data_IF_852393384841
#
_entry.id   IF_852393384841
#
_cell.length_a   1.000
_cell.length_b   1.000
_cell.length_c   1.000
_cell.angle_alpha   90.00
_cell.angle_beta   90.00
_cell.angle_gamma   90.00
#
_symmetry.space_group_name_H-M   'P 1'
#
loop_
_entity.id
_entity.type
_entity.pdbx_description
1 polymer ?
#
# COMPACT_ATOMS: atom_id res chain seq x y z
N UNK A 1 -27.29 19.47 -38.26
CA UNK A 1 -26.99 20.11 -37.01
C UNK A 1 -25.60 19.83 -36.43
N UNK A 2 -24.31 20.55 -36.76
CA UNK A 2 -22.80 19.01 -36.57
C UNK A 2 -23.17 19.79 -35.03
N UNK A 3 -22.90 18.53 -34.28
CA UNK A 3 -22.37 18.66 -32.62
C UNK A 3 -21.06 19.18 -33.00
N UNK A 4 -20.55 20.13 -32.40
CA UNK A 4 -18.85 20.10 -31.68
C UNK A 4 -18.62 19.92 -30.62
N UNK A 5 -17.77 18.83 -30.74
CA UNK A 5 -17.60 18.10 -29.56
C UNK A 5 -16.64 18.91 -29.13
N UNK A 6 -16.63 20.13 -28.00
CA UNK A 6 -15.37 20.54 -27.56
C UNK A 6 -14.73 19.85 -26.80
N UNK A 7 -13.65 19.21 -27.36
CA UNK A 7 -12.50 18.89 -26.85
C UNK A 7 -12.10 20.03 -25.63
N UNK A 8 -12.45 19.72 -24.53
CA UNK A 8 -12.07 20.42 -23.17
C UNK A 8 -10.08 20.17 -23.82
N UNK A 9 -9.63 20.97 -24.16
CA UNK A 9 -7.99 20.93 -23.36
C UNK A 9 -7.50 20.69 -22.35
N UNK A 10 -7.35 19.71 -22.00
CA UNK A 10 -6.72 19.12 -20.34
C UNK A 10 -5.57 19.96 -20.16
N UNK A 11 -5.73 21.20 -19.25
CA UNK A 11 -4.77 21.59 -18.68
C UNK A 11 -3.49 20.66 -18.22
N UNK A 12 -2.42 20.90 -19.15
CA UNK A 12 -0.92 20.36 -18.27
C UNK A 12 -0.75 20.20 -16.90
N UNK A 13 -0.83 19.37 -16.28
CA UNK A 13 -0.23 19.43 -15.27
C UNK A 13 0.89 19.91 -14.93
N UNK A 14 1.14 20.74 -14.32
CA UNK A 14 2.74 21.40 -14.21
C UNK A 14 3.58 20.53 -13.81
N UNK A 15 5.00 20.33 -13.67
CA UNK A 15 5.80 19.32 -12.85
C UNK A 15 5.52 19.56 -11.90
N UNK A 16 5.52 21.49 -11.07
CA UNK A 16 5.31 21.15 -9.88
C UNK A 16 4.48 20.85 -9.24
N UNK A 17 3.67 20.64 -9.83
CA UNK A 17 2.10 20.14 -9.19
C UNK A 17 1.98 18.45 -8.98
N UNK A 18 2.93 17.58 -10.00
CA UNK A 18 3.36 16.33 -9.71
C UNK A 18 4.14 16.11 -8.87
N UNK A 19 5.29 16.80 -8.38
CA UNK A 19 6.35 16.78 -7.77
C UNK A 19 5.39 16.94 -5.90
N UNK A 20 4.99 18.09 -5.36
CA UNK A 20 4.29 18.22 -4.53
C UNK A 20 3.36 17.16 -4.26
N UNK A 21 2.78 16.46 -4.78
CA UNK A 21 1.82 15.52 -4.80
C UNK A 21 2.91 14.10 -4.35
N UNK A 22 3.59 13.96 -5.06
CA UNK A 22 4.39 12.87 -5.19
C UNK A 22 5.02 13.34 -3.95
N UNK A 23 5.57 14.20 -2.98
CA UNK A 23 6.13 14.35 -1.55
C UNK A 23 4.81 13.88 -0.87
N UNK A 24 3.78 14.28 -0.98
CA UNK A 24 2.34 14.41 0.27
C UNK A 24 1.63 13.04 0.40
N UNK A 25 2.23 12.25 -1.00
CA UNK A 25 2.06 10.74 -0.89
C UNK A 25 2.96 10.01 -0.27
N UNK A 26 4.45 10.41 -0.11
CA UNK A 26 5.18 9.87 0.42
C UNK A 26 5.49 10.24 1.68
N UNK A 27 5.12 11.43 2.52
CA UNK A 27 4.90 11.28 3.68
C UNK A 27 3.55 10.65 4.45
N UNK A 28 2.14 10.89 3.34
CA UNK A 28 1.01 10.43 3.76
C UNK A 28 0.78 9.32 4.07
N UNK A 29 1.21 8.65 2.80
CA UNK A 29 1.28 6.80 2.59
C UNK A 29 1.99 6.44 3.99
N UNK A 30 3.34 6.82 3.75
CA UNK A 30 4.49 6.63 4.94
C UNK A 30 4.15 6.76 6.45
N UNK A 31 2.97 7.41 6.60
CA UNK A 31 3.02 7.59 7.89
C UNK A 31 2.09 6.46 8.62
N UNK A 32 1.36 5.68 8.04
CA UNK A 32 0.33 4.49 8.20
C UNK A 32 1.66 3.42 8.36
N UNK A 33 2.83 3.46 8.31
CA UNK A 33 3.92 2.53 8.20
C UNK A 33 4.90 2.49 8.99
N UNK A 34 4.99 3.91 9.45
CA UNK A 34 6.37 4.53 10.49
C UNK A 34 6.14 3.47 11.96
N UNK A 35 5.21 2.21 12.18
CA UNK A 35 5.59 1.52 13.59
C UNK A 35 5.76 0.45 13.27
N UNK A 36 6.52 0.02 12.41
CA UNK A 36 6.15 -1.24 12.00
C UNK A 36 8.01 -1.75 12.32
N UNK A 37 8.92 -1.01 12.24
CA UNK A 37 10.43 -1.35 12.54
C UNK A 37 10.82 -0.83 13.83
N UNK A 38 9.63 0.07 14.33
CA UNK A 38 9.80 0.02 15.91
C UNK A 38 8.52 -0.32 17.30
N UNK A 39 8.36 -1.74 16.63
CA UNK A 39 7.41 -2.44 17.63
C UNK A 39 7.97 -2.63 19.37
N UNK A 40 9.34 -2.79 19.24
CA UNK A 40 9.93 -3.40 20.55
C UNK A 40 9.76 -1.92 21.45
N UNK A 41 10.33 -0.87 20.66
CA UNK A 41 10.17 0.70 21.59
C UNK A 41 9.09 0.42 22.36
N UNK A 42 8.32 0.67 21.34
CA UNK A 42 6.31 1.10 21.99
C UNK A 42 5.73 0.06 22.45
N UNK A 43 6.26 -1.52 22.35
CA UNK A 43 6.11 -2.31 23.77
C UNK A 43 6.68 -1.61 24.68
N UNK A 44 7.72 -1.64 25.03
CA UNK A 44 8.90 -1.02 25.91
C UNK A 44 7.95 -0.34 26.93
N UNK A 45 7.38 1.04 26.00
CA UNK A 45 7.43 2.09 26.54
C UNK A 45 5.64 2.50 27.08
N UNK A 46 4.95 0.92 26.70
CA UNK A 46 3.57 0.82 27.12
C UNK A 46 3.59 -0.17 28.20
N UNK A 47 4.98 -1.05 27.88
CA UNK A 47 4.81 -2.43 29.07
C UNK A 47 3.84 -2.94 28.75
N UNK A 48 3.74 -3.49 27.30
CA UNK A 48 3.20 -4.63 26.43
C UNK A 48 3.73 -5.74 26.13
N UNK A 49 3.41 -6.49 25.74
CA UNK A 49 3.56 -7.87 24.42
C UNK A 49 3.84 -7.31 23.40
N UNK A 50 5.29 -7.18 23.43
CA UNK A 50 5.57 -7.16 21.48
C UNK A 50 4.74 -7.70 20.39
N UNK A 51 3.96 -8.89 20.63
CA UNK A 51 3.12 -9.15 19.76
C UNK A 51 1.82 -8.67 19.71
N UNK A 52 1.18 -7.68 20.74
CA UNK A 52 0.30 -6.42 20.92
C UNK A 52 0.86 -5.58 20.38
N UNK A 53 1.92 -4.98 20.16
CA UNK A 53 1.51 -3.59 20.05
C UNK A 53 2.08 -4.25 17.91
N UNK A 54 1.82 -5.30 17.30
CA UNK A 54 1.92 -5.25 16.55
C UNK A 54 0.31 -4.73 15.64
N UNK A 55 -0.58 -4.81 16.55
CA UNK A 55 -1.99 -4.49 16.55
C UNK A 55 -2.36 -3.29 15.98
N UNK A 56 -1.43 -2.32 16.33
CA UNK A 56 -1.01 -0.59 16.01
C UNK A 56 -1.11 -1.10 14.35
N UNK A 57 -0.33 -1.80 14.03
CA UNK A 57 0.39 -1.91 12.12
C UNK A 57 -1.17 -2.21 11.62
N UNK A 58 -1.52 -3.21 11.72
CA UNK A 58 -2.60 -4.33 11.35
C UNK A 58 -3.91 -3.52 11.75
N UNK A 59 -4.36 -2.36 12.96
CA UNK A 59 -5.66 -1.75 12.69
C UNK A 59 -5.53 -0.65 12.24
N UNK A 60 -4.37 0.12 12.19
CA UNK A 60 -3.93 0.91 11.65
C UNK A 60 -3.86 0.91 9.70
N UNK A 61 -3.51 -0.12 9.12
CA UNK A 61 -3.58 -0.56 7.57
C UNK A 61 -5.02 -0.96 7.75
N UNK A 62 -5.74 -1.44 8.66
CA UNK A 62 -7.25 -1.71 8.14
C UNK A 62 -8.13 -0.39 7.90
N UNK A 63 -7.80 0.29 8.83
CA UNK A 63 -8.61 1.60 8.88
C UNK A 63 -7.78 2.32 7.79
N UNK A 64 -7.11 2.40 7.07
CA UNK A 64 -6.12 2.94 6.19
C UNK A 64 -7.52 1.95 4.70
N UNK A 65 -6.87 0.81 4.80
CA UNK A 65 -7.88 0.15 3.44
C UNK A 65 -9.15 0.58 3.50
N UNK A 66 -10.38 0.76 4.35
CA UNK A 66 -11.72 0.95 4.41
C UNK A 66 -11.67 2.38 4.01
N UNK A 67 -11.17 3.01 4.80
CA UNK A 67 -11.12 5.20 4.62
C UNK A 67 -10.38 5.06 2.88
N UNK A 68 -9.60 4.78 2.52
CA UNK A 68 -9.04 4.33 0.77
C UNK A 68 -10.53 4.37 -0.41
N UNK A 69 -11.09 3.37 0.17
CA UNK A 69 -12.15 2.96 -0.02
C UNK A 69 -13.09 3.94 -0.11
N UNK A 70 -13.63 4.72 0.80
CA UNK A 70 -14.36 6.24 0.92
C UNK A 70 -14.01 7.42 0.54
N UNK A 71 -12.79 7.27 0.36
CA UNK A 71 -12.31 9.10 -0.43
C UNK A 71 -12.13 8.66 -1.77
N UNK A 72 -11.96 7.01 -2.14
CA UNK A 72 -11.82 7.23 -3.85
C UNK A 72 -13.21 7.73 -4.39
N UNK A 73 -14.27 7.71 -4.03
CA UNK A 73 -15.54 8.46 -4.76
C UNK A 73 -15.93 9.45 -3.98
N UNK A 74 -15.05 9.73 -3.20
CA UNK A 74 -15.48 11.29 -2.42
C UNK A 74 -14.68 12.70 -3.03
N UNK A 75 -13.34 11.89 -3.41
CA UNK A 75 -12.61 12.88 -4.59
C UNK A 75 -12.80 13.29 -5.74
N UNK A 76 -13.84 13.12 -6.19
CA UNK A 76 -14.99 12.97 -7.32
C UNK A 76 -15.78 13.87 -7.54
N UNK A 77 -16.30 14.31 -6.00
CA UNK A 77 -17.28 15.36 -5.36
C UNK A 77 -16.72 16.57 -4.56
N UNK A 78 -15.59 16.21 -3.52
CA UNK A 78 -14.85 17.27 -2.72
C UNK A 78 -13.87 17.89 -3.70
N UNK A 79 -13.35 18.68 -3.45
CA UNK A 79 -12.28 19.85 -3.78
C UNK A 79 -11.03 19.17 -3.37
N UNK A 80 -10.15 18.50 -3.93
CA UNK A 80 -8.91 18.05 -4.19
C UNK A 80 -8.04 18.60 -2.62
N UNK A 81 -7.99 19.97 -3.17
CA UNK A 81 -6.94 20.68 -1.85
C UNK A 81 -7.76 20.53 -0.55
N UNK A 82 -8.71 20.29 -0.68
CA UNK A 82 -9.92 20.56 0.87
C UNK A 82 -9.66 19.31 1.57
N UNK A 83 -9.48 17.18 0.30
CA UNK A 83 -9.60 15.95 0.80
C UNK A 83 -8.05 16.51 1.44
N UNK A 84 -6.92 16.63 0.83
CA UNK A 84 -5.92 16.97 1.11
C UNK A 84 -5.29 17.57 2.31
N UNK A 85 -5.93 18.78 2.76
CA UNK A 85 -5.70 19.58 3.69
C UNK A 85 -6.10 18.78 5.15
N UNK A 86 -7.56 18.20 4.58
CA UNK A 86 -8.10 17.82 5.81
C UNK A 86 -7.62 16.03 6.71
N UNK A 87 -6.86 15.42 5.33
CA UNK A 87 -6.24 14.19 5.50
C UNK A 87 -4.71 14.40 6.78
N UNK A 88 -3.67 15.81 5.89
CA UNK A 88 -3.19 15.98 6.53
C UNK A 88 -3.13 16.94 7.53
N UNK A 89 -4.24 17.22 7.96
CA UNK A 89 -4.37 17.78 9.20
C UNK A 89 -4.30 17.52 10.18
N UNK A 90 -5.51 16.49 9.88
CA UNK A 90 -6.39 14.96 10.76
C UNK A 90 -4.51 14.20 11.00
N UNK A 91 -3.35 13.76 10.29
CA UNK A 91 -2.43 13.03 10.19
C UNK A 91 -1.98 13.55 11.06
N UNK A 92 -1.48 14.92 11.01
CA UNK A 92 -0.56 15.71 11.66
C UNK A 92 -0.75 16.10 12.94
N UNK A 93 -2.23 16.43 13.31
CA UNK A 93 -3.11 16.48 14.87
C UNK A 93 -2.63 15.10 15.59
N UNK A 94 -2.88 13.46 14.86
CA UNK A 94 -3.07 12.40 15.61
C UNK A 94 -1.58 11.91 15.76
N UNK A 95 -0.42 12.26 15.12
CA UNK A 95 0.96 12.05 15.25
C UNK A 95 1.40 12.89 16.33
N UNK A 96 1.02 14.20 16.66
CA UNK A 96 1.20 14.96 17.50
C UNK A 96 0.47 14.38 18.87
N UNK A 97 -0.41 14.13 19.54
CA UNK A 97 -1.32 13.39 20.27
C UNK A 97 -0.75 12.28 20.51
N UNK A 98 -0.35 11.55 19.76
CA UNK A 98 0.17 9.77 19.42
C UNK A 98 1.24 9.88 20.41
N UNK A 99 2.54 11.07 20.37
CA UNK A 99 3.80 11.16 20.79
C UNK A 99 3.57 11.40 22.26
N UNK A 100 2.38 12.26 23.13
CA UNK A 100 2.19 12.13 24.31
C UNK A 100 1.51 10.98 25.26
N UNK A 101 0.66 10.42 24.29
CA UNK A 101 -0.43 9.19 24.99
C UNK A 101 0.42 8.40 25.86
N UNK A 102 -0.32 7.91 26.95
CA UNK A 102 0.33 7.12 27.81
C UNK A 102 -0.41 5.58 27.39
N UNK A 103 -1.49 5.58 27.44
CA UNK A 103 -2.41 4.39 27.52
C UNK A 103 -2.52 3.94 26.14
N UNK A 104 -1.97 2.36 26.03
CA UNK A 104 -1.92 1.77 24.75
C UNK A 104 -3.51 1.93 23.67
N UNK A 105 -4.10 1.41 24.59
CA UNK A 105 -5.63 1.74 24.07
C UNK A 105 -6.18 3.07 23.52
N UNK A 106 -5.42 3.93 23.83
CA UNK A 106 -5.91 5.53 23.03
C UNK A 106 -4.83 5.29 22.09
N UNK A 107 -3.74 4.81 22.37
CA UNK A 107 -2.49 5.20 21.16
C UNK A 107 -2.74 4.43 20.69
N UNK A 108 -3.16 3.19 20.79
CA UNK A 108 -4.28 2.05 19.25
C UNK A 108 -5.48 2.94 18.40
N UNK A 109 -6.03 3.65 18.81
CA UNK A 109 -7.32 4.44 18.26
C UNK A 109 -6.63 5.39 17.48
N UNK A 110 -5.67 6.54 18.26
CA UNK A 110 -5.08 7.20 17.54
C UNK A 110 -3.80 6.71 16.10
N UNK A 111 -3.72 5.99 16.80
CA UNK A 111 -2.51 5.24 15.22
C UNK A 111 -3.69 4.82 14.31
N UNK A 112 -5.24 4.12 14.27
CA UNK A 112 -5.75 3.44 13.95
C UNK A 112 -6.44 4.87 12.80
N UNK A 113 -6.94 6.39 13.50
CA UNK A 113 -7.48 7.41 13.43
C UNK A 113 -5.88 8.21 12.12
N UNK A 114 -4.88 7.50 12.11
CA UNK A 114 -3.98 8.31 11.12
C UNK A 114 -3.79 7.49 9.65
N UNK A 115 -3.90 5.64 10.12
CA UNK A 115 -4.64 5.06 8.79
C UNK A 115 -6.08 6.21 7.94
N UNK A 116 -6.72 6.30 9.35
CA UNK A 116 -8.45 6.73 8.79
C UNK A 116 -7.98 8.05 7.86
N UNK A 117 -7.27 9.19 8.53
CA UNK A 117 -7.38 10.94 7.58
C UNK A 117 -6.05 10.18 6.43
N UNK A 118 -5.27 9.74 6.51
CA UNK A 118 -4.01 9.46 5.63
C UNK A 118 -4.13 8.72 3.93
N UNK A 119 -5.29 8.03 4.36
CA UNK A 119 -5.82 7.98 2.98
C UNK A 119 -6.56 8.41 2.16
N UNK A 120 -7.17 9.78 2.52
CA UNK A 120 -7.99 11.06 1.73
C UNK A 120 -7.21 11.12 0.54
N UNK A 121 -5.25 11.68 1.33
CA UNK A 121 -4.51 12.20 0.31
C UNK A 121 -3.88 11.39 -1.30
N UNK A 122 -3.67 10.00 -1.00
CA UNK A 122 -3.51 9.51 -1.87
C UNK A 122 -4.72 9.44 -3.16
N UNK A 123 -5.93 8.85 -2.37
CA UNK A 123 -6.85 8.60 -3.06
C UNK A 123 -7.23 9.88 -3.52
N UNK A 124 -7.35 11.19 -3.08
CA UNK A 124 -7.32 12.47 -3.76
C UNK A 124 -6.29 12.44 -4.85
N UNK A 125 -5.68 12.56 -4.69
CA UNK A 125 -3.97 13.05 -5.69
C UNK A 125 -3.70 12.20 -6.95
N UNK A 126 -4.28 11.02 -6.59
CA UNK A 126 -4.54 10.13 -7.90
C UNK A 126 -5.40 10.32 -8.63
N UNK A 127 -6.70 10.44 -8.17
CA UNK A 127 -7.68 11.26 -8.94
C UNK A 127 -7.87 12.44 -9.48
N UNK A 128 -6.92 13.54 -9.13
CA UNK A 128 -6.45 14.64 -9.47
C UNK A 128 -5.77 14.28 -10.89
N UNK A 129 -4.28 13.77 -10.61
CA UNK A 129 -3.36 13.52 -11.42
C UNK A 129 -3.95 13.28 -12.75
N UNK A 130 -5.13 11.75 -12.47
CA UNK A 130 -5.91 11.31 -13.53
C UNK A 130 -6.66 12.03 -14.59
N UNK A 131 -7.35 13.46 -13.56
CA UNK A 131 -8.14 14.08 -14.81
C UNK A 131 -7.53 15.25 -14.99
N UNK A 132 -6.25 15.29 -14.67
CA UNK A 132 -5.43 16.94 -15.39
C UNK A 132 -4.27 16.66 -15.73
N UNK A 133 -4.04 15.30 -16.31
CA UNK A 133 -3.03 14.60 -17.18
C UNK A 133 -3.43 14.14 -18.33
N UNK A 134 -2.81 14.86 -19.76
CA UNK A 134 -3.23 14.23 -21.29
C UNK A 134 -3.24 12.95 -21.25
N UNK A 135 -3.67 11.81 -21.61
CA UNK A 135 -3.78 10.68 -21.75
C UNK A 135 -2.45 9.99 -22.13
N UNK A 136 -1.96 10.91 -23.26
CA UNK A 136 -0.79 10.24 -23.58
C UNK A 136 0.48 10.03 -22.64
N UNK A 137 0.46 11.43 -21.04
CA UNK A 137 1.58 11.07 -20.28
C UNK A 137 1.02 10.54 -18.91
N UNK A 138 -0.21 10.40 -19.39
CA UNK A 138 -0.98 9.73 -17.83
C UNK A 138 -0.41 8.61 -17.00
N UNK A 139 0.11 7.40 -17.95
CA UNK A 139 0.66 6.49 -17.46
C UNK A 139 2.08 6.70 -16.69
N UNK A 140 2.62 7.49 -17.40
CA UNK A 140 3.86 8.08 -16.94
C UNK A 140 3.37 9.01 -15.34
N UNK A 141 2.75 9.77 -15.18
CA UNK A 141 2.01 10.50 -13.91
C UNK A 141 1.83 9.65 -12.91
N UNK A 142 1.12 8.19 -13.50
CA UNK A 142 0.51 7.35 -12.65
C UNK A 142 1.74 6.85 -11.97
N UNK A 143 2.58 6.59 -12.60
CA UNK A 143 4.01 5.47 -12.27
C UNK A 143 4.67 6.32 -10.96
N UNK A 144 4.50 7.93 -11.16
CA UNK A 144 5.14 8.83 -10.32
C UNK A 144 4.60 8.24 -9.28
N UNK A 145 3.08 8.48 -9.20
CA UNK A 145 2.24 8.38 -7.73
C UNK A 145 2.88 7.30 -6.99
N UNK A 146 2.35 6.40 -7.66
CA UNK A 146 3.02 4.58 -7.31
C UNK A 146 4.04 4.72 -6.90
N UNK A 147 5.28 4.91 -7.68
CA UNK A 147 6.65 5.29 -7.13
C UNK A 147 6.85 5.81 -6.04
N UNK A 148 6.04 7.05 -5.81
CA UNK A 148 6.02 7.78 -4.66
C UNK A 148 5.29 7.18 -3.50
N UNK A 149 4.14 6.39 -3.16
CA UNK A 149 4.05 5.87 -2.38
C UNK A 149 4.59 4.63 -1.63
N UNK A 150 5.40 4.12 -2.78
CA UNK A 150 6.01 2.60 -2.59
C UNK A 150 7.41 3.24 -1.73
N UNK A 151 7.92 4.61 -1.84
CA UNK A 151 9.33 5.33 -1.29
C UNK A 151 8.80 5.61 -0.18
N UNK A 152 7.27 6.35 -0.12
CA UNK A 152 6.89 6.64 1.51
C UNK A 152 6.69 5.67 2.41
N UNK A 153 6.59 4.18 1.58
CA UNK A 153 6.43 3.02 2.72
C UNK A 153 7.84 2.81 3.33
N UNK A 154 8.66 2.58 2.14
CA UNK A 154 9.93 2.48 2.60
C UNK A 154 10.48 3.57 3.46
N UNK A 155 10.59 4.62 3.32
CA UNK A 155 11.53 5.77 3.86
C UNK A 155 11.10 6.42 4.79
N UNK A 156 9.63 6.36 5.37
CA UNK A 156 9.20 6.61 6.58
C UNK A 156 9.27 5.29 7.46
N UNK A 157 9.51 4.32 7.49
CA UNK A 157 9.63 3.39 8.24
C UNK A 157 10.97 3.30 8.70
N UNK A 158 12.29 3.49 7.62
CA UNK A 158 13.30 3.69 8.00
C UNK A 158 13.76 4.84 8.73
N UNK A 159 13.20 5.70 8.35
CA UNK A 159 13.53 7.32 8.72
C UNK A 159 13.34 7.40 10.50
N UNK A 160 12.03 6.78 10.47
CA UNK A 160 11.82 6.61 11.95
C UNK A 160 12.22 5.45 12.65
N UNK A 161 12.49 4.73 12.27
CA UNK A 161 13.25 3.51 13.08
C UNK A 161 14.87 4.06 13.29
N UNK A 162 15.32 4.64 12.43
CA UNK A 162 16.68 5.44 12.83
C UNK A 162 16.56 6.64 14.21
N UNK A 163 15.72 7.29 13.63
CA UNK A 163 15.48 8.48 14.91
C UNK A 163 15.29 7.77 16.01
N UNK A 164 14.65 6.91 16.10
CA UNK A 164 13.81 6.43 17.27
C UNK A 164 15.36 6.01 17.77
N UNK A 165 16.72 5.10 17.27
CA UNK A 165 17.84 4.93 18.41
C UNK A 165 18.35 5.63 19.06
N UNK A 166 18.52 7.30 17.87
CA UNK A 166 18.78 8.16 18.27
C UNK A 166 18.36 9.36 19.79
N UNK A 167 17.23 9.18 18.86
CA UNK A 167 16.53 9.97 20.42
C UNK A 167 14.84 9.29 21.15
N UNK A 168 14.32 9.42 20.82
CA UNK A 168 12.62 8.53 21.26
C UNK A 168 11.62 8.35 19.70
N UNK A 169 11.10 7.40 19.97
CA UNK A 169 9.80 7.12 18.88
C UNK A 169 8.63 8.18 19.03
N UNK A 170 8.80 8.77 19.92
CA UNK A 170 7.45 10.24 20.54
C UNK A 170 8.07 11.44 19.93
N UNK A 171 9.94 11.69 19.79
CA UNK A 171 10.22 12.83 18.90
C UNK A 171 10.55 12.30 17.47
N UNK A 172 10.66 11.61 16.94
CA UNK A 172 10.56 10.87 15.78
C UNK A 172 9.25 11.20 14.98
N UNK A 173 7.96 10.66 15.03
CA UNK A 173 6.31 11.44 15.13
C UNK A 173 6.44 12.71 15.35
N UNK A 174 7.12 13.47 16.28
CA UNK A 174 7.13 15.05 15.82
C UNK A 174 7.96 15.32 14.84
N UNK A 175 9.05 15.16 14.78
CA UNK A 175 10.11 15.28 13.35
C UNK A 175 8.91 15.01 12.19
N UNK A 176 8.14 13.83 12.11
CA UNK A 176 7.40 13.50 10.84
C UNK A 176 6.30 14.65 10.59
N UNK A 177 5.63 14.36 12.17
CA UNK A 177 4.83 15.60 11.49
C UNK A 177 5.01 16.93 11.34
N UNK A 178 6.28 17.48 11.84
CA UNK A 178 6.78 18.96 10.80
C UNK A 178 7.19 18.79 9.67
N UNK A 179 7.86 17.13 9.33
CA UNK A 179 7.85 17.31 7.82
C UNK A 179 6.29 17.50 6.98
N UNK A 180 5.45 16.74 7.52
CA UNK A 180 3.75 17.18 6.77
C UNK A 180 3.83 18.19 6.83
N UNK A 181 4.12 18.76 7.90
CA UNK A 181 3.58 20.75 7.80
C UNK A 181 4.19 21.17 6.82
N UNK A 182 5.47 21.08 6.65
CA UNK A 182 6.73 21.83 5.93
C UNK A 182 5.79 21.72 4.64
N UNK A 183 5.48 19.85 4.01
CA UNK A 183 5.12 19.76 2.49
C UNK A 183 3.32 20.10 2.94
N UNK A 184 2.77 20.74 3.34
CA UNK A 184 1.43 21.31 3.53
C UNK A 184 1.51 22.66 2.87
N UNK A 185 2.60 23.50 3.52
CA UNK A 185 2.76 24.69 2.73
C UNK A 185 3.16 25.14 1.24
N UNK A 186 3.05 24.19 0.64
CA UNK A 186 3.28 23.69 -1.12
C UNK A 186 2.17 23.09 -1.49
N UNK A 187 1.10 22.91 -0.51
CA UNK A 187 -0.16 22.63 -1.63
C UNK A 187 -1.50 23.69 -2.33
N UNK A 188 -0.85 25.07 -1.96
CA UNK A 188 -1.58 25.93 -2.39
C UNK A 188 -0.79 26.15 -3.99
N UNK A 189 0.43 25.86 -3.78
CA UNK A 189 0.92 26.11 -5.32
C UNK A 189 1.01 25.05 -6.03
N UNK A 190 0.92 23.94 -5.45
CA UNK A 190 0.67 22.60 -6.17
C UNK A 190 -0.26 21.83 -6.56
N UNK A 191 -1.41 22.39 -5.81
CA UNK A 191 -2.97 21.79 -6.12
C UNK A 191 -3.56 22.69 -6.45
N UNK A 192 -4.20 22.86 -8.30
CA UNK A 192 -5.40 24.36 -8.18
C UNK A 192 -6.12 23.42 -7.48
N UNK A 193 -7.29 24.70 -7.49
CA UNK A 193 -8.34 24.88 -6.75
C UNK A 193 -9.34 24.43 -8.06
N UNK A 194 -9.90 23.26 -7.89
CA UNK A 194 -11.02 22.24 -8.82
C UNK A 194 -12.40 22.63 -8.62
N UNK A 195 -12.41 23.22 -9.28
CA UNK A 195 -14.54 23.49 -9.08
C UNK A 195 -14.88 22.40 -9.60
N UNK A 196 -15.29 21.36 -8.55
CA UNK A 196 -16.19 20.18 -9.48
C UNK A 196 -17.66 20.65 -9.20
N UNK A 197 -17.81 20.81 -10.81
CA UNK A 197 -19.12 20.98 -11.74
C UNK A 197 -19.71 19.29 -11.67
N UNK A 198 -19.70 18.22 -11.62
CA UNK A 198 -20.02 16.94 -11.63
C UNK A 198 -20.81 16.50 -10.38
N UNK A 199 -22.14 17.12 -10.21
CA UNK A 199 -23.09 16.77 -8.99
C UNK A 199 -23.94 15.52 -9.75
N UNK A 200 -23.96 15.13 -10.82
CA UNK A 200 -24.73 13.84 -11.83
C UNK A 200 -24.48 12.38 -11.78
N UNK A 201 -23.06 12.27 -11.05
CA UNK A 201 -23.34 10.78 -10.57
C UNK A 201 -23.70 10.06 -8.73
N UNK A 202 -24.37 9.85 -8.24
CA UNK A 202 -25.01 9.58 -7.10
C UNK A 202 -23.54 8.50 -6.56
N UNK A 203 -23.21 9.02 -5.31
CA UNK A 203 -22.05 8.61 -4.66
C UNK A 203 -22.21 6.85 -4.41
N UNK A 204 -23.86 6.50 -3.98
CA UNK A 204 -24.56 5.57 -3.54
C UNK A 204 -24.10 4.47 -5.39
N UNK A 205 -24.46 4.73 -6.32
CA UNK A 205 -24.54 4.06 -8.09
C UNK A 205 -23.39 3.97 -7.96
N UNK A 206 -21.93 4.56 -7.68
CA UNK A 206 -20.61 4.03 -7.42
C UNK A 206 -20.05 3.19 -6.44
N UNK A 207 -20.72 2.80 -5.39
CA UNK A 207 -20.46 2.05 -4.06
C UNK A 207 -21.08 0.55 -5.05
N UNK A 208 -22.31 0.90 -5.25
CA UNK A 208 -23.18 -0.13 -5.77
C UNK A 208 -22.88 -1.03 -7.06
N UNK A 209 -22.07 0.01 -7.77
CA UNK A 209 -21.69 -0.55 -9.10
C UNK A 209 -20.21 -1.43 -8.67
N UNK A 210 -19.38 -0.83 -7.99
CA UNK A 210 -18.38 -1.14 -7.20
C UNK A 210 -18.69 -2.79 -6.65
N UNK A 211 -19.34 -2.65 -5.70
CA UNK A 211 -20.28 -4.36 -5.26
C UNK A 211 -20.67 -5.19 -5.96
N UNK A 212 -20.71 -4.45 -7.44
CA UNK A 212 -21.97 -5.32 -8.36
C UNK A 212 -20.64 -6.63 -8.75
N UNK A 213 -19.24 -5.69 -8.86
CA UNK A 213 -18.00 -6.05 -9.38
C UNK A 213 -17.94 -7.86 -8.40
N UNK A 214 -17.85 -7.57 -7.52
CA UNK A 214 -17.73 -8.79 -6.58
C UNK A 214 -18.20 -10.11 -6.80
N UNK A 215 -19.52 -10.30 -7.55
CA UNK A 215 -20.16 -11.04 -7.85
C UNK A 215 -19.78 -11.64 -9.49
N UNK A 216 -18.79 -11.13 -9.77
CA UNK A 216 -17.78 -11.71 -11.03
C UNK A 216 -16.51 -12.62 -10.37
N UNK A 217 -16.73 -14.08 -10.55
CA UNK A 217 -15.74 -15.18 -10.03
C UNK A 217 -14.68 -14.74 -10.23
N UNK A 218 -14.23 -13.91 -11.72
CA UNK A 218 -12.70 -14.10 -11.90
C UNK A 218 -12.20 -13.08 -11.63
N UNK A 219 -13.33 -11.77 -11.43
CA UNK A 219 -12.73 -10.69 -10.36
C UNK A 219 -12.45 -10.72 -9.27
N UNK A 220 -13.39 -11.73 -7.79
CA UNK A 220 -13.47 -12.20 -7.10
C UNK A 220 -11.78 -12.97 -6.77
N UNK A 221 -11.55 -13.86 -7.65
CA UNK A 221 -10.08 -14.75 -7.65
C UNK A 221 -9.13 -13.81 -7.78
N UNK A 222 -8.97 -12.93 -8.40
CA UNK A 222 -7.77 -11.82 -9.10
C UNK A 222 -8.32 -10.75 -7.37
N UNK A 223 -8.85 -10.62 -6.75
CA UNK A 223 -8.78 -10.07 -5.74
C UNK A 223 -8.45 -10.82 -4.41
N UNK A 224 -8.58 -12.31 -4.05
CA UNK A 224 -7.93 -13.27 -3.66
C UNK A 224 -6.31 -13.15 -3.62
N UNK A 225 -6.20 -12.95 -4.85
CA UNK A 225 -4.92 -13.17 -5.57
C UNK A 225 -3.85 -12.12 -4.64
N UNK A 226 -4.67 -10.83 -4.63
CA UNK A 226 -4.00 -9.89 -4.03
C UNK A 226 -3.79 -10.06 -2.16
N UNK A 227 -4.82 -9.98 -2.32
CA UNK A 227 -5.64 -10.66 -0.40
C UNK A 227 -3.98 -11.46 0.15
N UNK A 228 -3.89 -12.90 -0.48
CA UNK A 228 -3.19 -13.53 0.13
C UNK A 228 -1.49 -12.97 -0.39
N UNK A 229 -1.48 -12.22 -1.25
CA UNK A 229 -0.02 -11.63 -1.62
C UNK A 229 0.70 -10.31 -0.27
N UNK A 230 -0.60 -9.69 -0.22
CA UNK A 230 -0.10 -8.93 0.91
C UNK A 230 -0.01 -9.35 2.21
N UNK A 231 -1.50 -10.41 2.48
CA UNK A 231 -1.16 -10.97 3.91
C UNK A 231 -0.12 -11.79 4.10
N UNK A 232 0.88 -12.27 2.96
CA UNK A 232 1.73 -12.70 3.39
C UNK A 232 3.12 -11.68 3.69
N UNK A 233 3.24 -10.93 2.56
CA UNK A 233 4.15 -9.65 2.33
C UNK A 233 3.67 -8.85 4.05
N UNK A 234 2.44 -8.51 4.02
CA UNK A 234 3.14 -7.33 5.38
C UNK A 234 3.17 -8.37 6.51
N UNK A 235 2.39 -9.62 6.69
CA UNK A 235 2.35 -10.06 7.94
C UNK A 235 3.30 -10.93 8.31
N UNK A 236 4.47 -11.45 7.36
CA UNK A 236 5.81 -11.76 7.35
C UNK A 236 6.97 -10.83 7.72
N UNK A 237 6.19 -9.68 6.98
CA UNK A 237 7.54 -8.51 7.35
C UNK A 237 7.40 -7.86 8.36
N UNK A 238 6.14 -7.94 9.17
CA UNK A 238 5.79 -7.10 10.43
C UNK A 238 6.55 -8.08 11.55
N UNK A 239 6.34 -9.46 11.53
CA UNK A 239 7.15 -10.37 12.46
C UNK A 239 8.58 -10.38 12.17
N UNK A 240 9.44 -10.08 10.87
CA UNK A 240 10.51 -10.23 10.74
C UNK A 240 11.12 -9.25 11.34
N UNK A 241 10.90 -8.46 11.67
CA UNK A 241 11.26 -6.68 12.70
C UNK A 241 11.28 -7.45 13.87
N UNK A 242 10.46 -8.40 14.62
CA UNK A 242 9.84 -9.09 15.95
C UNK A 242 11.52 -10.11 15.69
N UNK A 243 11.58 -10.86 14.72
CA UNK A 243 12.54 -12.16 15.07
C UNK A 243 13.91 -11.15 14.83
N UNK A 244 14.11 -10.41 13.73
CA UNK A 244 15.34 -9.97 13.69
C UNK A 244 16.20 -8.87 14.95
N UNK A 245 15.24 -8.85 15.62
CA UNK A 245 15.64 -8.07 16.88
C UNK A 245 15.60 -9.18 18.60
N UNK A 246 15.08 -10.15 18.11
CA UNK A 246 15.56 -10.87 19.10
C UNK A 246 16.80 -11.89 18.56
N UNK A 247 17.14 -13.51 19.58
CA UNK A 247 18.41 -13.69 19.58
C UNK A 247 17.86 -14.78 18.09
N UNK A 248 19.16 -15.30 16.97
CA UNK A 248 20.32 -14.59 17.56
C UNK A 248 20.61 -13.62 17.21
N UNK A 249 19.81 -12.74 16.32
CA UNK A 249 20.24 -11.13 15.29
C UNK A 249 20.38 -10.27 16.67
N UNK A 250 19.83 -9.95 17.60
CA UNK A 250 19.67 -8.76 18.69
C UNK A 250 20.34 -7.32 17.33
N UNK A 251 19.17 -6.95 16.96
CA UNK A 251 19.36 -5.83 15.37
C UNK A 251 18.91 -4.51 16.33
N UNK A 252 19.66 -3.52 16.10
CA UNK A 252 18.66 -2.39 16.35
C UNK A 252 18.06 -1.76 15.42
N UNK A 253 16.84 -1.06 15.63
CA UNK A 253 16.37 -0.30 14.78
C UNK A 253 16.74 0.40 13.99
N UNK A 254 18.38 1.08 13.92
CA UNK A 254 19.12 1.51 12.83
C UNK A 254 19.29 0.30 11.42
N UNK A 255 19.73 -0.71 11.97
CA UNK A 255 19.65 -1.47 11.08
C UNK A 255 18.78 -2.32 10.60
N UNK A 256 17.71 -2.05 11.03
CA UNK A 256 16.73 -2.40 10.24
C UNK A 256 15.81 -1.49 9.21
N UNK A 257 15.98 -0.69 9.73
CA UNK A 257 15.93 0.81 8.83
C UNK A 257 16.96 0.39 7.61
N UNK A 258 18.15 0.22 7.61
CA UNK A 258 18.87 -0.47 6.50
C UNK A 258 18.14 -1.33 5.78
N UNK A 259 18.10 -2.52 6.30
CA UNK A 259 17.73 -3.55 5.37
C UNK A 259 16.56 -3.20 4.97
N UNK A 260 15.36 -2.69 5.49
CA UNK A 260 14.35 -2.12 4.84
C UNK A 260 14.19 -1.44 3.54
N UNK A 261 16.06 -0.58 3.72
CA UNK A 261 15.46 0.18 2.03
C UNK A 261 16.13 -0.83 1.08
N UNK A 262 16.64 -2.12 1.53
CA UNK A 262 16.09 -3.62 0.09
C UNK A 262 14.52 -3.37 -0.55
N UNK A 263 13.83 -2.96 0.28
CA UNK A 263 12.67 -2.66 -0.41
C UNK A 263 12.24 -1.68 -1.52
N UNK A 264 13.43 -1.09 -1.60
CA UNK A 264 13.66 0.03 -3.10
C UNK A 264 13.48 -0.83 -4.57
N UNK A 265 13.51 -2.16 -4.04
CA UNK A 265 13.62 -3.29 -5.59
C UNK A 265 11.74 -3.29 -6.01
N UNK A 266 10.81 -2.50 -4.89
CA UNK A 266 9.71 -2.87 -5.60
C UNK A 266 9.52 -1.71 -6.55
N UNK A 267 10.24 -0.78 -6.37
CA UNK A 267 10.11 0.38 -7.82
C UNK A 267 10.42 -0.55 -9.30
N UNK A 268 11.79 -1.06 -8.64
CA UNK A 268 12.63 -1.72 -10.02
C UNK A 268 11.66 -2.72 -10.46
N UNK A 269 11.07 -3.50 -9.63
CA UNK A 269 10.27 -4.72 -10.23
C UNK A 269 8.91 -4.04 -10.64
N UNK A 270 7.85 -3.30 -10.42
CA UNK A 270 7.23 -2.97 -10.88
C UNK A 270 7.54 -2.35 -12.31
N UNK A 271 8.47 -2.10 -12.92
CA UNK A 271 8.91 -1.11 -14.17
C UNK A 271 9.22 -3.05 -14.89
N UNK A 272 10.45 -3.86 -14.48
CA UNK A 272 10.69 -4.64 -14.44
C UNK A 272 9.27 -5.86 -15.52
N UNK A 273 8.50 -5.80 -14.19
CA UNK A 273 7.03 -6.81 -14.60
C UNK A 273 6.73 -6.08 -16.14
N UNK A 274 6.47 -4.82 -15.73
CA UNK A 274 5.58 -3.96 -16.90
C UNK A 274 6.22 -4.15 -18.24
N UNK A 275 7.29 -4.07 -18.20
CA UNK A 275 8.24 -4.42 -19.51
C UNK A 275 8.12 -5.89 -19.95
N UNK A 276 8.64 -6.76 -19.33
CA UNK A 276 8.38 -8.60 -19.50
C UNK A 276 6.98 -8.79 -19.41
N UNK A 277 5.74 -8.01 -19.18
CA UNK A 277 4.85 -8.23 -20.09
C UNK A 277 4.45 -8.23 -21.63
N UNK A 278 5.12 -7.39 -22.50
CA UNK A 278 5.20 -7.31 -23.85
C UNK A 278 5.88 -8.29 -24.27
N UNK A 279 6.94 -9.47 -23.65
CA UNK A 279 7.32 -10.56 -24.54
C UNK A 279 6.69 -11.73 -23.81
N UNK A 280 6.19 -11.65 -22.28
CA UNK A 280 5.76 -12.81 -21.65
C UNK A 280 4.78 -12.83 -21.26
N UNK A 281 3.72 -13.64 -21.84
CA UNK A 281 2.43 -13.79 -21.53
C UNK A 281 1.88 -13.49 -20.02
N UNK A 282 1.09 -12.37 -19.44
CA UNK A 282 0.65 -12.09 -18.35
C UNK A 282 0.58 -13.04 -17.33
N UNK A 283 -0.24 -13.90 -17.49
CA UNK A 283 -0.34 -15.01 -16.74
C UNK A 283 0.78 -15.93 -16.28
N UNK A 284 1.58 -16.29 -17.40
CA UNK A 284 2.90 -17.04 -17.25
C UNK A 284 3.97 -16.23 -16.01
N UNK A 285 3.78 -14.64 -16.44
CA UNK A 285 4.17 -13.59 -15.51
C UNK A 285 4.11 -13.77 -14.17
N UNK A 286 3.07 -13.56 -13.88
CA UNK A 286 2.34 -14.03 -12.21
C UNK A 286 2.60 -15.06 -12.13
N UNK A 287 2.84 -16.30 -12.37
CA UNK A 287 3.13 -17.74 -11.51
C UNK A 287 4.71 -17.30 -11.78
N UNK A 288 5.46 -17.04 -12.55
CA UNK A 288 7.09 -16.88 -12.21
C UNK A 288 6.86 -15.94 -11.52
N UNK A 289 7.01 -15.02 -11.28
CA UNK A 289 6.74 -13.87 -9.89
C UNK A 289 6.24 -14.35 -8.53
N UNK A 290 5.12 -15.64 -8.28
CA UNK A 290 5.02 -15.69 -6.85
C UNK A 290 5.60 -17.11 -6.57
N UNK A 291 6.29 -17.73 -7.94
CA UNK A 291 7.69 -18.84 -7.30
C UNK A 291 8.52 -17.90 -6.90
N UNK A 292 9.11 -16.84 -7.32
CA UNK A 292 9.97 -15.71 -6.53
C UNK A 292 9.88 -15.42 -5.82
N UNK A 293 8.31 -15.60 -5.30
CA UNK A 293 7.85 -14.71 -3.72
C UNK A 293 8.45 -16.07 -3.08
N UNK A 294 7.99 -17.14 -3.04
CA UNK A 294 7.76 -18.36 -2.93
C UNK A 294 9.73 -18.19 -2.23
N UNK A 295 10.46 -18.64 -2.75
CA UNK A 295 11.69 -18.03 -2.94
C UNK A 295 12.50 -17.56 -2.28
N UNK A 296 11.74 -15.96 -2.36
CA UNK A 296 12.08 -14.87 -0.93
C UNK A 296 11.43 -15.69 0.10
N UNK A 297 10.69 -15.98 0.30
CA UNK A 297 10.08 -16.47 2.08
C UNK A 297 11.12 -17.43 2.69
N UNK A 298 11.24 -18.62 1.64
CA UNK A 298 12.69 -19.53 2.35
C UNK A 298 13.62 -18.85 2.49
N UNK A 299 14.02 -18.01 1.70
CA UNK A 299 15.20 -17.56 2.06
C UNK A 299 15.09 -16.31 3.25
N UNK A 300 14.35 -15.83 3.40
CA UNK A 300 14.43 -14.84 4.81
C UNK A 300 13.92 -15.74 6.14
N UNK A 301 13.18 -17.24 5.73
CA UNK A 301 12.56 -17.96 6.63
C UNK A 301 14.08 -18.81 7.29
N UNK A 302 15.09 -19.13 6.68
CA UNK A 302 15.84 -20.28 7.27
C UNK A 302 17.25 -19.51 7.10
N UNK A 303 17.34 -18.80 6.35
CA UNK A 303 18.92 -17.79 6.49
C UNK A 303 19.48 -17.54 7.94
N UNK A 304 20.59 -17.50 8.34
CA UNK A 304 20.90 -17.04 9.40
C UNK A 304 22.03 -15.81 9.31
N UNK A 305 22.44 -15.78 7.54
CA UNK A 305 23.22 -14.58 7.33
C UNK A 305 22.43 -13.72 6.61
N UNK A 306 23.02 -12.34 7.58
CA UNK A 306 22.13 -10.91 7.45
C UNK A 306 21.99 -10.79 5.72
N UNK A 307 23.11 -10.75 4.63
CA UNK A 307 23.27 -10.37 3.72
C UNK A 307 21.97 -11.40 2.89
N UNK A 308 22.08 -12.70 3.23
CA UNK A 308 20.93 -13.27 2.52
C UNK A 308 19.21 -13.04 2.89
N UNK A 309 19.24 -12.60 3.76
CA UNK A 309 17.83 -12.39 4.51
C UNK A 309 17.67 -10.77 3.42
N UNK A 310 18.64 -9.81 3.57
CA UNK A 310 18.31 -8.45 3.03
C UNK A 310 18.43 -8.96 1.13
N UNK A 311 19.04 -10.13 0.93
CA UNK A 311 18.20 -10.65 -0.44
C UNK A 311 17.07 -10.82 -0.88
N UNK A 312 16.68 -11.64 0.55
CA UNK A 312 15.16 -12.43 0.43
C UNK A 312 14.08 -11.26 0.67
N UNK A 313 14.31 -10.03 1.28
CA UNK A 313 13.70 -8.99 1.60
C UNK A 313 13.46 -8.21 0.17
N UNK A 314 15.32 -8.34 -0.30
CA UNK A 314 15.01 -7.44 -1.83
C UNK A 314 14.21 -7.89 -2.90
N UNK A 315 14.30 -9.73 -2.99
CA UNK A 315 13.58 -10.18 -3.70
C UNK A 315 11.92 -10.16 -3.47
N UNK A 316 11.33 -10.46 -2.22
CA UNK A 316 9.99 -9.86 -1.77
C UNK A 316 9.15 -9.09 -2.62
N UNK A 317 9.83 -7.37 -2.08
CA UNK A 317 9.81 -6.36 -2.59
C UNK A 317 9.33 -6.39 -4.20
N UNK A 318 10.88 -6.63 -4.72
CA UNK A 318 10.85 -6.84 -6.46
C UNK A 318 9.51 -7.67 -6.64
N UNK A 319 9.42 -8.83 -6.46
CA UNK A 319 8.42 -9.63 -6.72
C UNK A 319 6.59 -9.11 -6.33
N UNK A 320 6.49 -9.16 -5.38
CA UNK A 320 5.47 -8.37 -4.58
C UNK A 320 4.37 -7.87 -5.23
N UNK A 321 5.51 -6.32 -5.47
CA UNK A 321 5.28 -4.89 -6.24
C UNK A 321 5.32 -4.90 -7.54
N UNK A 322 6.49 -6.36 -8.29
CA UNK A 322 6.02 -6.54 -9.57
C UNK A 322 4.78 -6.82 -9.94
N UNK A 323 4.31 -8.03 -9.19
CA UNK A 323 2.76 -8.38 -9.67
C UNK A 323 1.65 -7.60 -9.63
N UNK A 324 1.75 -6.69 -8.64
CA UNK A 324 0.57 -5.94 -8.77
C UNK A 324 -0.21 -4.76 -10.21
N UNK A 325 1.00 -4.20 -10.75
CA UNK A 325 0.24 -4.04 -12.18
C UNK A 325 -0.04 -4.87 -13.19
N UNK A 326 0.32 -6.14 -13.01
CA UNK A 326 -0.07 -7.07 -14.28
C UNK A 326 -1.36 -7.32 -13.59
N UNK A 327 -1.63 -7.66 -12.21
CA UNK A 327 -3.01 -7.96 -11.58
C UNK A 327 -4.15 -7.04 -12.22
N UNK A 328 -3.96 -5.76 -12.10
CA UNK A 328 -4.23 -4.76 -12.04
C UNK A 328 -4.93 -4.89 -13.64
N UNK A 329 -3.72 -4.80 -14.80
CA UNK A 329 -3.88 -5.22 -15.92
C UNK A 329 -5.31 -5.89 -16.51
N UNK A 330 -4.96 -7.11 -15.80
CA UNK A 330 -6.26 -8.67 -16.19
C UNK A 330 -7.34 -7.81 -15.60
N UNK A 331 -7.73 -7.69 -14.54
CA UNK A 331 -8.95 -7.02 -13.73
C UNK A 331 -9.66 -5.78 -14.78
N UNK A 332 -8.71 -4.96 -15.06
CA UNK A 332 -8.91 -3.86 -16.23
C UNK A 332 -9.49 -4.55 -17.47
N UNK A 333 -9.16 -5.73 -17.92
CA UNK A 333 -9.43 -6.60 -19.22
C UNK A 333 -11.18 -7.08 -19.28
N UNK A 334 -11.11 -7.03 -17.65
CA UNK A 334 -12.32 -8.15 -17.56
C UNK A 334 -13.64 -7.27 -17.12
N UNK A 335 -13.38 -6.07 -16.92
CA UNK A 335 -14.57 -4.70 -16.57
C UNK A 335 -14.54 -3.83 -17.68
N UNK A 336 -15.94 -3.29 -17.50
CA UNK A 336 -16.29 -1.97 -19.08
C UNK A 336 -15.09 -0.82 -18.40
N UNK A 337 -14.72 -0.04 -19.25
CA UNK A 337 -14.08 1.28 -18.72
C UNK A 337 -14.64 2.18 -18.14
N UNK A 338 -15.43 1.78 -17.60
CA UNK A 338 -16.15 2.78 -16.61
C UNK A 338 -16.19 2.50 -15.29
N UNK A 339 -15.86 0.89 -15.25
CA UNK A 339 -15.71 0.22 -14.03
C UNK A 339 -14.30 0.33 -13.09
N UNK A 340 -12.82 0.47 -14.08
CA UNK A 340 -11.77 0.43 -14.29
C UNK A 340 -11.36 1.01 -12.77
N UNK A 341 -11.53 2.32 -12.55
CA UNK A 341 -11.28 2.64 -11.33
C UNK A 341 -12.08 2.27 -10.00
N UNK A 342 -13.37 1.73 -10.06
CA UNK A 342 -13.63 1.06 -9.29
C UNK A 342 -13.08 -0.14 -8.55
N UNK A 343 -12.29 -1.07 -9.55
CA UNK A 343 -11.71 -2.43 -9.55
C UNK A 343 -10.52 -2.19 -9.05
N UNK A 344 -9.41 -1.21 -9.22
CA UNK A 344 -8.66 -0.45 -9.08
C UNK A 344 -8.36 -0.73 -8.14
N UNK A 345 -9.15 0.10 -7.27
CA UNK A 345 -9.51 0.74 -5.56
C UNK A 345 -10.00 -0.97 -4.94
N UNK A 346 -10.90 -1.40 -5.47
CA UNK A 346 -11.72 -2.34 -5.06
C UNK A 346 -9.79 -3.55 -4.53
N UNK A 347 -9.19 -3.98 -6.07
CA UNK A 347 -8.24 -4.69 -5.60
C UNK A 347 -6.94 -3.68 -4.51
N UNK A 348 -7.22 -2.84 -4.15
CA UNK A 348 -5.99 -2.07 -3.52
C UNK A 348 -6.17 -2.34 -1.81
N UNK A 349 -7.83 -2.26 -2.13
CA UNK A 349 -8.83 -2.68 -0.56
C UNK A 349 -8.37 -3.52 -0.03
N UNK A 350 -8.59 -5.13 -1.48
CA UNK A 350 -8.11 -6.22 -0.75
C UNK A 350 -6.60 -6.39 -0.14
N UNK A 351 -5.49 -5.84 -1.28
CA UNK A 351 -4.53 -6.30 -0.92
C UNK A 351 -4.26 -5.56 0.92
N UNK A 352 -4.58 -4.31 0.49
CA UNK A 352 -4.36 -3.49 2.38
C UNK A 352 -5.05 -4.57 3.60
N UNK A 353 -6.28 -5.07 2.95
CA UNK A 353 -6.89 -6.09 3.78
C UNK A 353 -6.39 -7.53 4.42
N UNK A 354 -6.09 -7.89 3.23
CA UNK A 354 -4.74 -9.01 3.46
C UNK A 354 -3.68 -8.65 4.39
N UNK A 355 -3.44 -7.86 4.27
CA UNK A 355 -2.03 -7.41 4.31
C UNK A 355 -2.24 -7.13 6.30
N UNK A 356 -3.29 -6.24 6.34
CA UNK A 356 -3.53 -5.85 7.95
C UNK A 356 -4.08 -7.46 8.77
N UNK A 357 -4.77 -8.57 7.76
CA UNK A 357 -5.17 -9.66 8.33
C UNK A 357 -4.37 -10.31 8.98
N UNK A 358 -3.28 -10.56 7.57
CA UNK A 358 -1.97 -11.41 7.79
C UNK A 358 -0.66 -10.90 8.99
N UNK A 359 -1.23 -9.21 9.07
CA UNK A 359 -0.20 -9.10 10.45
C UNK A 359 -0.86 -9.46 11.58
N UNK A 360 -2.00 -9.66 11.61
CA UNK A 360 -2.65 -9.75 13.14
C UNK A 360 -2.95 -11.35 13.28
N UNK A 361 -3.31 -12.54 11.88
CA UNK A 361 -2.82 -14.10 12.22
C UNK A 361 -2.00 -14.48 12.00
N UNK A 362 -0.67 -14.10 11.98
CA UNK A 362 0.65 -15.03 11.58
C UNK A 362 1.52 -14.34 13.23
N UNK A 363 0.53 -13.51 13.56
CA UNK A 363 1.00 -13.07 14.76
C UNK A 363 0.69 -14.27 15.86
N UNK A 364 -0.63 -14.60 15.49
CA UNK A 364 -1.15 -15.76 16.47
C UNK A 364 -0.33 -17.12 16.22
N UNK A 365 0.17 -17.58 15.22
CA UNK A 365 0.96 -18.22 14.60
C UNK A 365 2.46 -18.25 15.13
N UNK A 366 2.68 -17.42 15.18
CA UNK A 366 4.11 -16.74 16.01
C UNK A 366 4.54 -17.32 17.38
N UNK A 367 3.14 -16.99 18.22
CA UNK A 367 2.80 -17.09 19.57
C UNK A 367 2.81 -18.67 19.74
N UNK A 368 2.41 -19.56 18.45
CA UNK A 368 2.09 -21.36 18.54
C UNK A 368 3.12 -21.70 18.29
N UNK A 369 3.90 -21.35 17.30
CA UNK A 369 4.54 -22.40 16.19
C UNK A 369 5.72 -21.78 16.15
N UNK A 370 6.29 -20.66 16.80
CA UNK A 370 7.12 -20.01 16.66
C UNK A 370 7.98 -19.21 14.71
N UNK A 371 8.87 -19.03 14.80
CA UNK A 371 9.22 -18.42 13.39
C UNK A 371 9.08 -19.41 12.32
N UNK A 372 9.15 -20.84 12.35
CA UNK A 372 9.13 -21.77 11.37
C UNK A 372 8.31 -22.24 11.32
N UNK A 373 6.60 -21.74 12.32
CA UNK A 373 5.63 -22.02 11.73
C UNK A 373 4.88 -21.21 11.16
N UNK A 374 5.48 -19.98 11.05
CA UNK A 374 5.15 -18.34 9.92
C UNK A 374 5.36 -18.82 8.91
N UNK A 375 6.72 -19.23 8.48
CA UNK A 375 7.37 -19.58 7.26
C UNK A 375 6.45 -20.36 6.78
N UNK A 376 6.45 -21.83 7.57
CA UNK A 376 5.42 -22.84 6.79
C UNK A 376 4.14 -22.24 5.85
N UNK A 377 3.64 -21.61 7.39
CA UNK A 377 2.16 -21.03 7.05
C UNK A 377 2.72 -19.91 5.96
N UNK A 378 3.21 -18.86 5.68
CA UNK A 378 3.44 -17.96 4.38
C UNK A 378 4.12 -19.05 2.72
N UNK A 379 4.75 -19.97 3.13
CA UNK A 379 4.79 -20.66 1.85
C UNK A 379 3.78 -21.84 1.23
N UNK A 380 2.90 -22.41 2.25
CA UNK A 380 1.57 -22.92 2.10
C UNK A 380 0.49 -21.64 1.13
N UNK A 381 0.44 -20.62 1.56
CA UNK A 381 -0.51 -19.54 1.50
C UNK A 381 0.09 -19.02 0.03
N UNK A 382 1.00 -19.27 -0.05
CA UNK A 382 1.95 -18.80 -1.33
C UNK A 382 1.73 -19.67 -2.63
N UNK A 383 2.06 -21.17 -2.22
CA UNK A 383 1.24 -22.56 -3.11
C UNK A 383 -0.14 -22.20 -3.61
N UNK A 384 -0.82 -21.90 -2.14
CA UNK A 384 -2.64 -21.99 -2.32
C UNK A 384 -2.49 -21.11 -3.59
N UNK A 385 -1.74 -19.49 -3.34
CA UNK A 385 -2.07 -18.22 -4.00
C UNK A 385 -1.60 -18.82 -5.66
N UNK A 386 -0.69 -19.44 -6.00
CA UNK A 386 -0.08 -20.28 -7.29
C UNK A 386 -1.69 -20.74 -8.04
N UNK A 387 -1.99 -22.27 -6.90
CA UNK A 387 -2.79 -22.51 -7.81
C UNK A 387 -4.24 -21.77 -7.72
N UNK A 388 -4.54 -21.00 -7.03
CA UNK A 388 -6.13 -20.00 -7.53
C UNK A 388 -5.57 -19.07 -8.54
N UNK A 389 -4.17 -18.55 -8.81
CA UNK A 389 -3.75 -17.71 -9.93
C UNK A 389 -4.09 -18.74 -11.22
N UNK A 390 -3.41 -20.09 -11.28
CA UNK A 390 -3.70 -21.03 -12.65
C UNK A 390 -5.32 -21.27 -12.84
N UNK A 391 -6.38 -21.21 -11.74
CA UNK A 391 -7.67 -21.32 -11.74
C UNK A 391 -8.27 -19.66 -12.85
N UNK A 392 -7.49 -18.73 -11.82
CA UNK A 392 -7.54 -17.51 -12.61
C UNK A 392 -7.68 -17.39 -13.77
N UNK A 393 -6.43 -17.68 -14.54
CA UNK A 393 -6.11 -17.48 -16.07
C UNK A 393 -6.89 -18.48 -16.33
N UNK A 394 -7.27 -19.59 -16.27
CA UNK A 394 -8.24 -20.49 -16.95
C UNK A 394 -9.56 -19.83 -17.19
N UNK A 395 -10.33 -19.40 -16.13
CA UNK A 395 -11.42 -18.59 -16.29
C UNK A 395 -11.38 -17.66 -16.86
N UNK A 396 -10.02 -16.78 -16.93
CA UNK A 396 -10.01 -15.74 -17.92
C UNK A 396 -10.20 -16.15 -19.11
N UNK A 397 -9.37 -16.97 -19.89
CA UNK A 397 -9.12 -17.45 -20.84
C UNK A 397 -10.72 -17.92 -21.30
N UNK A 398 -11.61 -18.78 -20.67
CA UNK A 398 -12.85 -19.03 -21.05
C UNK A 398 -13.25 -17.81 -21.04
N UNK A 399 -13.44 -17.04 -20.49
CA UNK A 399 -14.50 -15.59 -20.70
C UNK A 399 -14.15 -15.12 -22.07
N UNK A 400 -12.72 -14.76 -22.30
CA UNK A 400 -12.09 -14.47 -23.77
C UNK A 400 -12.90 -15.03 -25.06
N UNK A 401 -12.88 -15.96 -24.98
CA UNK A 401 -13.68 -17.46 -26.05
C UNK A 401 -14.95 -17.21 -26.26
N UNK A 402 -15.81 -16.88 -25.15
CA UNK A 402 -17.36 -16.49 -25.07
C UNK A 402 -17.27 -15.10 -25.43
N UNK A 403 -16.73 -14.31 -25.80
CA UNK A 403 -16.66 -12.47 -26.46
C UNK A 403 -16.28 -12.89 -27.39
N UNK A 404 -15.56 -13.67 -28.07
CA UNK A 404 -15.13 -13.45 -29.71
C UNK A 404 -15.98 -14.77 -30.30
#
# INVERSE_FOLDING_TARGET
MKSTIIVEKKQEQSTTSILVSAVLIVLLVGSVYISQLIFQEISTSFNIDILNARSIFSLSCFCYAISFFIYGPLSDKVSTRLLVAFGSFGTIVCLGIASFVQSFNIYLVIMSLIGFFAASVPAALFAYTAKNTPNEKLPQAMGIMISASTVGIIFSRSIVAMMTDYWSWQIAFLIYASLIICACLFIPIGIKKTSNNSFHTSITSTYLSAAKLLFNQTVLIFLIIGFLLFFVYLGLFSLLTIYLKGSPFYLSSTILGWLNFAGISAVIGSIITSKLSQFITKGNLLIICLVLVSVSVVTIGYSTNLLCIALGIFGLFLFVFGLQPIVISLLNQIVPVNSRGAISSLYLLSCLAGGSIGTYLLGIFYENFDWDGVIFTCIILTIINIAITLLGIKLLKKQQKKQN
#
